data_IF_907212835911
#
_entry.id   IF_907212835911
#
_cell.length_a   1.000
_cell.length_b   1.000
_cell.length_c   1.000
_cell.angle_alpha   90.00
_cell.angle_beta   90.00
_cell.angle_gamma   90.00
#
_symmetry.space_group_name_H-M   'P 1'
#
loop_
_entity.id
_entity.type
_entity.pdbx_description
1 polymer ?
#
# COMPACT_ATOMS: atom_id res chain seq x y z
N UNK A 1 7.69 -3.73 -0.37
CA UNK A 1 8.93 -3.77 -1.29
C UNK A 1 9.96 -2.80 -1.41
N UNK A 2 11.20 -3.34 -1.69
CA UNK A 2 12.37 -2.44 -1.98
C UNK A 2 12.85 -2.48 -3.29
N UNK A 3 13.47 -1.12 -4.24
CA UNK A 3 13.96 -1.15 -5.56
C UNK A 3 15.22 -0.50 -4.92
N UNK A 4 16.66 -1.14 -4.79
CA UNK A 4 17.84 -1.16 -5.25
C UNK A 4 18.64 -0.11 -6.55
N UNK A 5 18.93 0.98 -5.99
CA UNK A 5 19.41 1.93 -7.24
C UNK A 5 21.09 2.09 -7.30
N UNK A 6 21.34 1.64 -8.26
CA UNK A 6 22.71 2.12 -8.23
C UNK A 6 23.23 3.25 -9.64
N UNK A 7 23.59 4.26 -9.45
CA UNK A 7 24.24 5.14 -10.37
C UNK A 7 22.88 5.38 -11.05
N UNK A 8 21.67 5.46 -10.53
CA UNK A 8 20.35 6.25 -11.13
C UNK A 8 19.48 4.71 -11.46
N UNK A 9 20.07 3.83 -12.08
CA UNK A 9 19.70 2.42 -12.61
C UNK A 9 18.89 1.52 -11.58
N UNK A 10 18.08 0.98 -11.97
CA UNK A 10 17.53 -0.47 -10.71
C UNK A 10 18.54 -1.59 -10.84
N UNK A 11 18.55 -1.77 -10.00
CA UNK A 11 19.18 -2.81 -10.20
C UNK A 11 18.79 -4.12 -9.39
N UNK A 12 17.69 -4.38 -8.32
CA UNK A 12 16.95 -5.20 -8.03
C UNK A 12 15.87 -4.75 -7.44
N UNK A 13 14.70 -5.87 -7.58
CA UNK A 13 13.45 -5.05 -6.67
C UNK A 13 13.35 -6.68 -6.14
N UNK A 14 12.74 -6.19 -4.27
CA UNK A 14 12.93 -7.38 -3.48
C UNK A 14 11.75 -6.87 -2.63
N UNK A 15 10.71 -8.18 -2.67
CA UNK A 15 9.80 -8.07 -1.62
C UNK A 15 10.17 -9.39 -0.80
N UNK A 16 9.85 -9.10 0.36
CA UNK A 16 9.68 -9.13 1.83
C UNK A 16 8.44 -9.86 2.24
N UNK A 17 8.22 -11.18 2.85
CA UNK A 17 7.21 -11.57 3.27
C UNK A 17 6.15 -11.92 2.45
N UNK A 18 6.42 -12.00 1.27
CA UNK A 18 5.61 -12.39 0.04
C UNK A 18 4.91 -13.68 0.18
N UNK A 19 3.54 -13.71 0.37
CA UNK A 19 2.70 -15.12 0.60
C UNK A 19 3.22 -15.94 -0.96
N UNK A 20 3.79 -17.20 -0.26
CA UNK A 20 4.16 -18.41 -1.14
C UNK A 20 3.45 -18.99 -1.88
N UNK A 21 1.88 -19.00 -1.76
CA UNK A 21 0.95 -19.52 -2.93
C UNK A 21 0.16 -17.97 -3.94
N UNK A 22 0.79 -17.07 -3.70
CA UNK A 22 0.53 -16.26 -4.69
C UNK A 22 1.75 -15.56 -5.81
N UNK A 23 1.43 -15.95 -6.82
CA UNK A 23 2.62 -15.68 -7.82
C UNK A 23 3.22 -13.78 -7.65
N UNK A 24 4.55 -13.92 -7.97
CA UNK A 24 5.34 -12.76 -7.40
C UNK A 24 4.43 -12.15 -8.87
N UNK A 25 4.19 -10.47 -8.60
CA UNK A 25 4.15 -9.72 -9.78
C UNK A 25 5.34 -9.77 -10.64
N UNK A 26 4.76 -9.11 -12.07
CA UNK A 26 5.29 -8.53 -13.12
C UNK A 26 5.69 -7.14 -12.44
N UNK A 27 7.22 -6.65 -12.38
CA UNK A 27 7.03 -5.29 -12.53
C UNK A 27 7.98 -4.78 -13.44
N UNK A 28 6.78 -3.48 -13.90
CA UNK A 28 7.12 -2.88 -15.52
C UNK A 28 8.27 -1.58 -14.76
N UNK A 29 9.96 -1.69 -14.84
CA UNK A 29 10.50 -0.18 -14.71
C UNK A 29 10.57 0.45 -16.14
N UNK A 30 9.98 2.01 -16.05
CA UNK A 30 10.13 2.82 -17.35
C UNK A 30 11.30 3.92 -16.89
N UNK A 31 11.88 4.31 -17.44
CA UNK A 31 12.62 4.96 -17.65
C UNK A 31 12.85 6.17 -18.88
N UNK A 32 12.20 7.12 -18.08
CA UNK A 32 12.04 8.48 -18.98
C UNK A 32 13.34 9.28 -19.15
N UNK A 33 14.58 8.78 -18.92
CA UNK A 33 15.81 9.72 -19.71
C UNK A 33 16.25 8.46 -20.46
N UNK A 34 15.89 8.95 -21.73
CA UNK A 34 16.66 8.21 -22.76
C UNK A 34 17.83 9.05 -23.78
N UNK A 35 18.32 9.43 -22.84
CA UNK A 35 19.59 10.20 -23.52
C UNK A 35 20.81 8.52 -23.77
N UNK A 36 21.33 9.11 -24.51
CA UNK A 36 22.38 7.85 -25.25
C UNK A 36 22.01 6.35 -25.26
N UNK A 37 20.37 6.05 -25.27
CA UNK A 37 20.12 4.84 -25.22
C UNK A 37 19.90 4.47 -27.16
N UNK A 38 19.67 3.33 -27.51
CA UNK A 38 19.42 2.98 -28.59
C UNK A 38 18.44 2.77 -29.26
N UNK A 39 17.71 2.67 -30.79
CA UNK A 39 16.52 2.60 -30.99
C UNK A 39 15.47 1.67 -30.59
N UNK A 40 16.45 0.84 -30.81
CA UNK A 40 15.61 -0.71 -30.21
C UNK A 40 15.49 -0.75 -28.88
N UNK A 41 16.08 0.22 -27.80
CA UNK A 41 15.93 -0.22 -26.71
C UNK A 41 14.15 1.06 -26.15
N UNK A 42 14.50 1.96 -26.81
CA UNK A 42 13.30 2.98 -26.85
C UNK A 42 11.86 2.26 -26.86
N UNK A 43 11.03 1.95 -26.46
CA UNK A 43 9.52 1.58 -26.17
C UNK A 43 8.52 2.66 -26.45
N UNK A 44 7.59 2.96 -27.26
CA UNK A 44 6.82 3.95 -27.33
C UNK A 44 5.63 3.29 -26.89
N UNK A 45 4.66 4.14 -26.26
CA UNK A 45 3.65 3.86 -25.39
C UNK A 45 3.00 4.91 -25.31
N UNK A 46 1.27 4.73 -24.91
CA UNK A 46 0.33 5.77 -25.28
C UNK A 46 -0.21 6.00 -23.37
N UNK A 47 -0.17 7.10 -22.66
CA UNK A 47 -0.72 7.20 -21.32
C UNK A 47 -1.85 8.17 -21.87
N UNK A 48 -3.02 7.70 -22.29
CA UNK A 48 -4.11 9.03 -22.50
C UNK A 48 -4.33 9.12 -23.98
N UNK A 49 -4.47 10.17 -24.06
CA UNK A 49 -3.74 10.37 -25.83
C UNK A 49 -2.86 10.96 -25.75
N UNK A 50 -2.00 10.81 -25.02
CA UNK A 50 -0.19 11.05 -25.20
C UNK A 50 0.63 10.33 -25.52
N UNK A 51 1.37 10.37 -26.64
CA UNK A 51 2.32 9.51 -27.02
C UNK A 51 3.89 9.44 -25.81
N UNK A 52 4.64 8.75 -25.55
CA UNK A 52 5.48 8.61 -24.61
C UNK A 52 6.06 7.62 -25.04
N UNK A 53 7.60 8.03 -25.10
CA UNK A 53 8.86 7.34 -25.25
C UNK A 53 9.60 6.88 -23.98
N UNK A 54 10.08 5.60 -23.31
CA UNK A 54 10.94 5.37 -22.42
C UNK A 54 11.55 4.36 -22.57
N UNK A 55 13.02 3.84 -21.96
CA UNK A 55 13.21 2.43 -21.88
C UNK A 55 12.70 2.15 -20.71
N UNK A 56 11.62 0.76 -21.25
CA UNK A 56 11.35 0.09 -20.22
C UNK A 56 11.72 -1.20 -20.69
N UNK A 57 11.67 -2.02 -19.33
CA UNK A 57 11.81 -3.38 -18.76
C UNK A 57 10.86 -3.88 -17.89
N UNK A 58 10.74 -5.37 -17.72
CA UNK A 58 10.01 -6.12 -17.01
C UNK A 58 10.56 -7.08 -16.35
N UNK A 59 10.57 -6.87 -15.13
CA UNK A 59 11.09 -7.94 -13.93
C UNK A 59 10.38 -9.00 -13.27
N UNK A 60 10.95 -9.44 -12.16
CA UNK A 60 10.19 -10.51 -11.42
C UNK A 60 10.93 -9.84 -10.30
N UNK A 61 10.38 -9.70 -8.98
CA UNK A 61 11.12 -9.36 -7.94
C UNK A 61 11.54 -10.27 -7.67
N UNK A 62 12.83 -10.37 -6.79
CA UNK A 62 13.01 -11.88 -6.07
C UNK A 62 12.70 -11.68 -4.73
N UNK A 63 12.39 -12.53 -4.00
CA UNK A 63 12.03 -12.84 -2.47
C UNK A 63 13.26 -12.97 -1.36
N UNK A 64 12.76 -11.65 -0.86
CA UNK A 64 13.92 -11.59 0.34
C UNK A 64 14.14 -12.64 1.55
N UNK A 65 15.14 -13.63 1.13
CA UNK A 65 15.45 -14.24 1.74
C UNK A 65 16.75 -13.96 3.19
N UNK A 66 16.43 -14.27 4.21
CA UNK A 66 16.35 -13.62 5.54
C UNK A 66 17.95 -14.18 5.39
N UNK A 67 19.31 -13.09 5.20
CA UNK A 67 20.62 -13.53 5.29
C UNK A 67 21.29 -12.66 6.67
N UNK A 68 22.24 -13.55 7.11
CA UNK A 68 22.79 -12.66 8.45
C UNK A 68 23.35 -11.74 8.22
N UNK A 69 23.47 -11.09 7.51
CA UNK A 69 24.62 -9.77 6.92
C UNK A 69 23.87 -8.84 5.70
N UNK A 70 22.70 -9.59 5.45
CA UNK A 70 21.77 -8.49 4.64
C UNK A 70 21.06 -7.55 5.23
N UNK A 71 20.84 -6.60 4.88
CA UNK A 71 19.44 -5.64 5.32
C UNK A 71 17.88 -5.72 4.16
N UNK A 72 16.96 -5.87 5.41
CA UNK A 72 15.77 -6.46 5.04
C UNK A 72 15.20 -4.95 4.70
N UNK A 73 14.46 -5.46 3.55
CA UNK A 73 13.73 -3.84 2.60
C UNK A 73 12.88 -3.83 4.46
N UNK A 74 12.36 -4.52 4.90
CA UNK A 74 11.41 -3.84 6.10
C UNK A 74 11.83 -3.03 7.18
N UNK A 75 13.44 -3.34 7.40
CA UNK A 75 14.46 -2.41 8.20
C UNK A 75 14.51 -1.14 7.34
N UNK A 76 15.36 -1.25 6.53
CA UNK A 76 15.25 -0.06 5.74
C UNK A 76 14.20 0.87 5.40
N UNK A 77 12.71 0.39 5.40
CA UNK A 77 11.79 1.10 5.11
C UNK A 77 11.18 1.74 7.14
N UNK A 78 11.60 0.71 7.92
CA UNK A 78 11.27 0.91 9.25
C UNK A 78 12.42 2.06 9.94
N UNK A 79 13.80 2.22 9.35
CA UNK A 79 14.78 3.29 9.50
C UNK A 79 14.32 4.69 8.68
N UNK A 80 13.33 4.86 7.75
CA UNK A 80 12.97 5.63 6.69
C UNK A 80 11.69 6.49 7.50
N UNK A 81 10.99 5.83 7.85
CA UNK A 81 10.00 6.23 8.66
C UNK A 81 9.75 6.62 10.15
N UNK A 82 11.21 6.45 10.61
CA UNK A 82 11.93 6.60 12.09
C UNK A 82 12.46 8.12 11.30
N UNK A 83 12.60 9.04 9.92
CA UNK A 83 12.38 10.10 10.38
C UNK A 83 11.72 10.64 10.40
N UNK A 84 11.12 11.59 11.17
CA UNK A 84 10.13 12.68 11.79
C UNK A 84 9.39 12.99 10.35
N UNK A 85 8.54 11.89 9.90
CA UNK A 85 6.93 12.31 9.20
C UNK A 85 6.50 13.36 9.59
N UNK A 86 6.53 14.70 8.51
CA UNK A 86 5.24 16.27 9.00
C UNK A 86 4.56 15.26 9.65
N UNK A 87 4.12 14.85 10.52
CA UNK A 87 3.27 14.54 11.48
C UNK A 87 1.79 15.17 11.41
N UNK A 88 0.79 14.69 10.98
CA UNK A 88 -0.49 15.06 11.20
C UNK A 88 -1.63 14.31 10.61
N UNK A 89 -1.42 13.13 9.91
CA UNK A 89 -2.17 12.35 8.98
C UNK A 89 -2.08 10.86 10.03
N UNK A 90 -3.32 10.21 10.51
CA UNK A 90 -3.44 9.40 11.07
C UNK A 90 -3.10 7.95 10.03
N UNK A 91 -2.52 6.96 10.37
CA UNK A 91 -1.98 6.13 9.39
C UNK A 91 -3.35 5.08 9.34
N UNK A 92 -3.94 4.34 8.12
CA UNK A 92 -4.70 3.89 7.94
C UNK A 92 -4.92 2.79 8.55
N UNK A 93 -4.11 1.89 9.14
CA UNK A 93 -4.17 1.00 9.81
C UNK A 93 -3.91 1.00 11.37
N UNK A 94 -3.87 2.39 11.96
CA UNK A 94 -4.62 2.40 12.61
C UNK A 94 -5.95 3.12 12.77
N UNK A 95 -6.30 3.39 12.06
CA UNK A 95 -8.26 3.91 12.00
C UNK A 95 -8.86 1.78 11.86
N UNK A 96 -7.90 1.40 10.94
CA UNK A 96 -8.88 0.54 10.95
C UNK A 96 -8.85 -0.62 11.87
N UNK A 97 -7.69 -0.48 12.93
CA UNK A 97 -8.27 -1.06 14.17
C UNK A 97 -8.65 -0.41 15.33
N UNK A 98 -8.60 0.52 15.33
CA UNK A 98 -9.68 1.12 15.64
C UNK A 98 -11.14 0.89 16.04
N UNK A 99 -11.39 0.99 14.40
CA UNK A 99 -12.92 0.42 13.80
C UNK A 99 -13.24 -0.90 14.20
N UNK A 100 -12.21 -1.55 13.98
CA UNK A 100 -12.27 -3.08 14.54
C UNK A 100 -12.66 -3.29 15.80
N UNK A 101 -11.80 -2.54 16.86
CA UNK A 101 -12.33 -2.34 18.29
C UNK A 101 -13.39 -1.60 18.77
N UNK A 102 -14.07 -0.80 18.12
CA UNK A 102 -15.35 -0.13 18.07
C UNK A 102 -16.19 -1.60 18.21
N UNK A 103 -16.23 -2.50 17.10
CA UNK A 103 -17.16 -2.98 16.35
C UNK A 103 -17.43 -4.65 17.90
N UNK A 104 -16.03 -4.59 18.05
CA UNK A 104 -16.29 -5.52 18.99
C UNK A 104 -16.90 -5.16 20.35
N UNK A 105 -16.17 -3.72 20.60
CA UNK A 105 -16.89 -3.33 22.07
C UNK A 105 -18.68 -3.32 22.04
N UNK A 106 -18.86 -3.09 20.59
CA UNK A 106 -20.64 -2.93 20.50
C UNK A 106 -20.85 -4.33 20.64
N UNK A 107 -20.27 -5.37 19.89
CA UNK A 107 -21.06 -6.83 20.06
C UNK A 107 -20.68 -7.87 21.80
N UNK A 108 -19.14 -7.31 22.49
CA UNK A 108 -19.53 -7.45 24.17
C UNK A 108 -21.08 -6.74 24.78
N UNK A 109 -21.17 -5.31 24.45
CA UNK A 109 -22.28 -4.65 24.70
C UNK A 109 -23.88 -5.71 24.78
N UNK A 110 -23.72 -5.84 23.45
CA UNK A 110 -25.04 -6.28 22.87
C UNK A 110 -24.97 -8.00 23.40
N UNK A 111 -23.77 -8.54 23.54
CA UNK A 111 -23.93 -9.57 24.21
C UNK A 111 -23.85 -9.28 25.66
N UNK A 112 -23.69 -8.73 26.13
CA UNK A 112 -24.18 -8.75 27.78
C UNK A 112 -24.87 -8.00 28.02
N UNK A 113 -25.93 -7.32 27.47
CA UNK A 113 -27.15 -6.88 27.61
C UNK A 113 -28.25 -7.68 27.35
N UNK A 114 -28.01 -9.44 27.06
CA UNK A 114 -28.74 -10.20 26.30
C UNK A 114 -30.42 -10.28 26.00
N UNK A 115 -30.23 -9.43 25.08
CA UNK A 115 -31.05 -8.88 24.37
C UNK A 115 -30.81 -9.08 22.83
N UNK A 116 -32.07 -9.65 21.91
CA UNK A 116 -31.64 -9.52 20.48
C UNK A 116 -31.04 -7.86 20.19
N UNK A 117 -30.30 -8.00 19.38
CA UNK A 117 -29.40 -6.78 18.67
C UNK A 117 -31.46 -5.88 17.85
N UNK A 118 -30.98 -4.25 17.96
CA UNK A 118 -32.38 -3.84 18.04
C UNK A 118 -32.00 -3.15 16.54
N UNK A 119 -33.31 -2.42 16.06
CA UNK A 119 -32.83 -1.63 14.76
C UNK A 119 -31.34 -0.60 14.68
N UNK A 120 -31.90 0.08 16.27
CA UNK A 120 -30.82 1.04 16.66
C UNK A 120 -28.87 0.72 16.86
N UNK A 121 -29.17 -0.76 17.36
CA UNK A 121 -27.63 -1.26 17.35
C UNK A 121 -27.21 -1.57 15.67
N UNK A 122 -28.00 -2.16 14.98
CA UNK A 122 -27.68 -2.05 13.24
C UNK A 122 -27.41 -0.55 12.92
N UNK A 123 -27.87 -0.08 13.00
CA UNK A 123 -27.76 1.58 12.54
C UNK A 123 -26.32 2.13 13.14
N UNK A 124 -26.16 1.57 14.24
CA UNK A 124 -25.16 2.24 15.08
C UNK A 124 -23.90 1.26 14.23
N UNK A 125 -23.96 0.49 14.23
CA UNK A 125 -23.23 -0.75 13.47
C UNK A 125 -22.60 -0.45 12.16
N UNK A 126 -23.75 0.61 11.07
CA UNK A 126 -23.72 0.90 9.89
C UNK A 126 -22.77 2.06 9.94
N UNK A 127 -22.53 3.08 10.78
CA UNK A 127 -22.74 4.26 11.12
C UNK A 127 -21.01 3.82 11.12
N UNK A 128 -20.45 3.16 11.99
CA UNK A 128 -18.92 2.83 13.13
C UNK A 128 -18.58 2.23 11.43
N UNK A 129 -18.77 1.26 11.05
CA UNK A 129 -18.40 0.29 9.57
C UNK A 129 -18.21 1.18 8.38
N UNK A 130 -19.18 2.66 7.63
CA UNK A 130 -19.23 3.14 7.10
C UNK A 130 -18.26 4.20 7.24
N UNK A 131 -18.56 5.03 7.96
CA UNK A 131 -17.70 5.99 8.42
C UNK A 131 -15.89 5.77 8.68
N UNK A 132 -16.02 4.43 9.79
CA UNK A 132 -14.38 3.84 9.52
C UNK A 132 -13.82 3.80 7.82
N UNK A 133 -14.56 2.94 7.31
CA UNK A 133 -14.37 2.48 6.16
C UNK A 133 -13.94 3.15 5.28
N UNK A 134 -14.36 4.87 5.17
CA UNK A 134 -14.44 5.99 4.70
C UNK A 134 -12.87 6.69 5.13
N UNK A 135 -13.16 6.58 6.26
CA UNK A 135 -11.69 7.09 6.96
C UNK A 135 -10.38 6.37 6.70
N UNK A 136 -10.49 5.13 6.75
CA UNK A 136 -9.31 4.30 6.02
C UNK A 136 -9.28 4.38 4.40
N UNK A 137 -10.28 4.60 3.79
CA UNK A 137 -9.83 5.49 2.57
C UNK A 137 -9.46 6.54 2.32
N UNK A 138 -9.67 7.55 2.92
CA UNK A 138 -9.22 9.23 3.01
C UNK A 138 -7.63 8.93 3.28
N UNK A 139 -7.49 8.24 4.67
CA UNK A 139 -6.10 7.97 4.70
C UNK A 139 -4.65 7.06 4.04
N UNK A 140 -5.93 6.09 2.94
CA UNK A 140 -4.98 5.81 2.25
C UNK A 140 -4.80 6.43 0.56
N UNK A 141 -5.42 7.82 0.99
CA UNK A 141 -5.36 9.02 -0.39
C UNK A 141 -6.54 8.54 -1.58
N UNK A 142 -7.70 8.21 -0.81
CA UNK A 142 -8.91 8.30 -2.35
C UNK A 142 -8.99 9.90 -2.49
N UNK A 143 -9.20 10.28 -3.65
CA UNK A 143 -9.68 11.35 -3.89
C UNK A 143 -11.44 11.51 -4.12
N UNK A 144 -12.41 10.43 -3.94
CA UNK A 144 -13.52 10.40 -3.83
C UNK A 144 -14.38 11.46 -2.62
N UNK A 145 -15.26 12.17 -3.18
CA UNK A 145 -15.61 13.33 -1.77
C UNK A 145 -16.86 12.14 -1.74
N UNK A 146 -16.64 11.66 -0.16
CA UNK A 146 -17.72 10.99 0.36
C UNK A 146 -19.05 11.77 1.50
N UNK A 147 -18.61 13.15 1.01
CA UNK A 147 -19.97 13.99 1.56
C UNK A 147 -19.35 14.05 2.71
N UNK A 148 -19.80 15.25 3.57
CA UNK A 148 -20.06 15.64 5.03
C UNK A 148 -21.00 15.10 5.80
#
# INVERSE_FOLDING_TARGET
>A
MAVVLEGGLVQALLVEDWPSHIPLPRIAVVDYDTEGADDDEITHFQIGDKPEEAICRCDVPQVYESLTDALSPRAVLAALEDLPEDNDSESPLSIARDVRQSILELDAQLNAAEQPPSGEDYNHLYVLANCGLIEVLKALGDPTDFGE
#
